data_IF_875559114182
#
_entry.id   IF_875559114182
#
_cell.length_a   1.000
_cell.length_b   1.000
_cell.length_c   1.000
_cell.angle_alpha   90.00
_cell.angle_beta   90.00
_cell.angle_gamma   90.00
#
_symmetry.space_group_name_H-M   'P 1'
#
loop_
_entity.id
_entity.type
_entity.pdbx_description
1 polymer ?
#
# COMPACT_ATOMS: atom_id res chain seq x y z
N UNK A 1 -27.03 28.37 -16.62
CA UNK A 1 -27.14 26.94 -16.68
C UNK A 1 -25.86 26.96 -17.02
N UNK A 2 -24.93 26.62 -15.96
CA UNK A 2 -23.63 26.31 -16.02
C UNK A 2 -23.50 24.60 -16.26
N UNK A 3 -22.88 23.95 -17.57
CA UNK A 3 -23.04 22.70 -17.84
C UNK A 3 -21.92 22.65 -17.12
N UNK A 4 -21.49 22.15 -15.98
CA UNK A 4 -20.72 21.03 -15.50
C UNK A 4 -20.52 19.93 -16.24
N UNK A 5 -19.13 20.16 -17.38
CA UNK A 5 -18.22 18.88 -17.80
C UNK A 5 -17.73 17.68 -16.82
N UNK A 6 -18.97 16.83 -16.54
CA UNK A 6 -18.74 15.68 -16.47
C UNK A 6 -17.39 14.99 -16.78
N UNK A 7 -16.30 14.84 -15.65
CA UNK A 7 -15.06 14.71 -16.44
C UNK A 7 -15.70 13.03 -16.49
N UNK A 8 -16.05 13.01 -17.69
CA UNK A 8 -16.16 10.72 -17.50
C UNK A 8 -14.90 10.13 -16.63
N UNK A 9 -15.35 8.78 -15.90
CA UNK A 9 -14.31 8.34 -15.36
C UNK A 9 -13.56 7.24 -16.08
N UNK A 10 -12.32 6.79 -15.85
CA UNK A 10 -12.06 5.83 -17.00
C UNK A 10 -12.69 4.43 -16.94
N UNK A 11 -13.33 4.37 -15.64
CA UNK A 11 -14.57 3.24 -15.94
C UNK A 11 -15.83 3.72 -16.64
N UNK A 12 -16.08 4.58 -17.18
CA UNK A 12 -17.19 5.08 -17.75
C UNK A 12 -17.40 4.84 -19.06
N UNK A 13 -16.03 5.03 -19.63
CA UNK A 13 -15.26 5.63 -21.13
C UNK A 13 -14.75 3.83 -21.52
N UNK A 14 -14.26 3.13 -20.35
CA UNK A 14 -13.95 1.48 -21.16
C UNK A 14 -14.37 0.34 -20.43
N UNK A 15 -15.28 0.72 -19.74
CA UNK A 15 -16.25 -0.75 -18.61
C UNK A 15 -15.00 -0.92 -17.58
N UNK A 16 -16.12 -2.12 -16.97
CA UNK A 16 -15.64 -2.34 -15.69
C UNK A 16 -13.91 -2.58 -15.72
N UNK A 17 -13.19 -2.94 -14.86
CA UNK A 17 -11.85 -3.49 -14.53
C UNK A 17 -12.22 -5.11 -14.80
N UNK A 18 -11.45 -6.18 -15.80
CA UNK A 18 -10.84 -7.27 -15.83
C UNK A 18 -10.64 -7.92 -14.38
N UNK A 19 -11.42 -9.07 -14.25
CA UNK A 19 -11.08 -9.89 -12.84
C UNK A 19 -10.52 -10.84 -13.16
N UNK A 20 -10.25 -11.93 -12.17
CA UNK A 20 -9.50 -12.99 -12.01
C UNK A 20 -10.65 -13.81 -12.18
N UNK A 21 -10.49 -15.34 -12.34
CA UNK A 21 -11.77 -16.62 -11.94
C UNK A 21 -11.56 -16.38 -10.30
N UNK A 22 -12.27 -15.86 -9.56
CA UNK A 22 -12.25 -15.86 -8.12
C UNK A 22 -12.67 -17.70 -7.43
N UNK A 23 -13.34 -18.30 -8.10
CA UNK A 23 -13.47 -19.66 -8.07
C UNK A 23 -12.95 -20.49 -8.15
N UNK A 24 -11.66 -20.43 -8.88
CA UNK A 24 -9.95 -21.41 -9.31
C UNK A 24 -8.83 -20.70 -8.41
N UNK A 25 -9.48 -19.38 -7.40
CA UNK A 25 -8.54 -19.58 -6.47
C UNK A 25 -8.15 -20.28 -5.33
N UNK A 26 -7.29 -20.76 -4.91
CA UNK A 26 -7.16 -21.59 -3.95
C UNK A 26 -6.69 -20.78 -2.43
N UNK A 27 -6.56 -19.95 -2.78
CA UNK A 27 -5.82 -18.88 -1.56
C UNK A 27 -6.14 -16.80 -2.42
N UNK A 28 -6.57 -16.18 -1.73
CA UNK A 28 -6.65 -14.69 -1.79
C UNK A 28 -5.74 -14.33 -0.88
N UNK A 29 -4.91 -13.41 -1.32
CA UNK A 29 -3.91 -12.59 -0.40
C UNK A 29 -4.01 -11.61 -0.54
N UNK A 30 -4.89 -10.47 0.14
CA UNK A 30 -4.74 -8.94 0.20
C UNK A 30 -3.93 -8.25 0.69
N UNK A 31 -3.44 -7.65 -0.09
CA UNK A 31 -2.16 -6.56 0.56
C UNK A 31 -2.60 -5.30 1.21
N UNK A 32 -2.72 -4.80 2.29
CA UNK A 32 -2.93 -3.63 2.94
C UNK A 32 -2.10 -2.80 3.24
N UNK A 33 -2.48 -0.99 2.98
CA UNK A 33 -1.53 -0.37 3.33
C UNK A 33 -2.31 0.56 4.74
N UNK A 34 -3.69 0.28 5.13
CA UNK A 34 -4.31 0.95 5.85
C UNK A 34 -5.03 2.17 5.36
N UNK A 35 -4.39 3.11 4.15
CA UNK A 35 -5.04 3.96 3.32
C UNK A 35 -5.84 3.49 2.43
N UNK A 36 -6.66 4.99 1.71
CA UNK A 36 -7.82 4.81 1.10
C UNK A 36 -8.28 3.65 -0.17
N UNK A 37 -6.95 3.64 -0.42
CA UNK A 37 -6.78 2.77 -1.79
C UNK A 37 -6.69 1.49 -1.46
N UNK A 38 -6.10 1.38 -0.68
CA UNK A 38 -6.12 -0.80 -0.08
C UNK A 38 -7.29 -0.49 0.56
N UNK A 39 -8.36 0.14 0.75
CA UNK A 39 -9.66 -0.01 2.07
C UNK A 39 -10.37 -0.38 1.15
N UNK A 40 -10.48 0.81 -0.22
CA UNK A 40 -11.72 0.61 -1.04
C UNK A 40 -11.56 -1.08 -1.61
N UNK A 41 -10.14 -1.26 -2.42
CA UNK A 41 -9.65 -2.61 -3.05
C UNK A 41 -10.06 -3.82 -2.18
N UNK A 42 -10.24 -3.68 -0.60
CA UNK A 42 -10.43 -4.36 0.31
C UNK A 42 -11.70 -4.64 -0.21
N UNK A 43 -12.55 -4.28 0.39
CA UNK A 43 -14.35 -3.69 0.12
C UNK A 43 -14.51 -4.43 -1.31
N UNK A 44 -13.93 -3.97 -2.16
CA UNK A 44 -14.47 -4.73 -3.86
C UNK A 44 -14.10 -6.41 -3.81
N UNK A 45 -12.81 -6.45 -3.17
CA UNK A 45 -12.43 -7.68 -2.93
C UNK A 45 -13.30 -8.45 -2.45
N UNK A 46 -13.91 -8.41 -1.02
CA UNK A 46 -15.12 -8.95 -0.47
C UNK A 46 -16.38 -9.16 -1.53
N UNK A 47 -16.60 -8.02 -1.70
CA UNK A 47 -17.94 -8.15 -2.81
C UNK A 47 -17.83 -9.40 -3.54
N UNK A 48 -16.60 -9.39 -4.22
CA UNK A 48 -16.66 -10.12 -5.60
C UNK A 48 -16.52 -11.53 -5.14
N UNK A 49 -15.96 -12.01 -3.82
CA UNK A 49 -15.30 -13.06 -3.18
C UNK A 49 -16.62 -13.68 -2.76
N UNK A 50 -17.63 -12.81 -2.01
CA UNK A 50 -18.72 -13.37 -1.44
C UNK A 50 -19.64 -13.49 -3.16
N UNK A 51 -19.76 -12.92 -3.92
CA UNK A 51 -20.57 -13.46 -5.10
C UNK A 51 -20.61 -14.49 -5.70
N UNK A 52 -18.84 -14.75 -5.48
CA UNK A 52 -18.30 -16.26 -5.93
C UNK A 52 -18.49 -16.68 -4.61
N UNK A 53 -18.63 -17.00 -3.84
CA UNK A 53 -18.25 -18.09 -2.22
C UNK A 53 -17.30 -18.63 -2.11
N UNK A 54 -16.37 -17.76 -2.18
CA UNK A 54 -15.00 -17.98 -1.46
C UNK A 54 -14.40 -16.89 -0.89
N UNK A 55 -15.04 -16.08 0.23
CA UNK A 55 -14.48 -15.39 1.49
C UNK A 55 -13.37 -15.95 1.76
N UNK A 56 -13.71 -17.06 2.46
CA UNK A 56 -12.63 -17.78 3.43
C UNK A 56 -11.92 -17.57 2.59
N UNK A 57 -11.11 -18.21 1.36
CA UNK A 57 -10.08 -18.08 0.96
C UNK A 57 -9.30 -16.32 1.25
N UNK A 58 -9.76 -15.87 1.61
CA UNK A 58 -9.01 -14.45 2.03
C UNK A 58 -8.43 -14.45 2.81
N UNK A 59 -7.16 -13.62 2.69
CA UNK A 59 -6.31 -13.39 3.97
C UNK A 59 -5.71 -12.05 3.44
N UNK A 60 -5.93 -10.86 5.18
CA UNK A 60 -4.86 -9.58 4.38
C UNK A 60 -3.82 -9.57 5.05
N UNK A 61 -2.67 -9.43 4.65
CA UNK A 61 -1.53 -8.67 4.47
C UNK A 61 -1.21 -7.62 5.00
N UNK A 62 -0.63 -7.06 5.67
CA UNK A 62 0.19 -5.97 6.19
C UNK A 62 1.51 -5.87 6.21
N UNK A 63 2.23 -5.48 5.39
CA UNK A 63 3.85 -5.33 5.78
C UNK A 63 4.45 -3.77 6.01
N UNK A 64 4.72 -4.26 7.67
CA UNK A 64 5.09 -3.40 8.46
C UNK A 64 6.56 -2.87 8.08
N UNK A 65 6.80 -1.48 7.73
CA UNK A 65 8.40 -0.69 8.04
C UNK A 65 9.06 -0.94 9.10
N UNK A 66 7.94 -1.21 10.70
CA UNK A 66 9.37 -1.17 11.59
C UNK A 66 9.42 0.02 12.40
N UNK A 67 9.99 0.17 13.29
CA UNK A 67 10.54 1.04 14.42
C UNK A 67 11.94 1.90 14.18
N UNK A 68 12.13 3.08 14.20
CA UNK A 68 13.50 4.17 13.99
C UNK A 68 14.12 3.77 15.50
N UNK A 69 15.14 3.65 15.41
CA UNK A 69 16.04 3.68 16.81
C UNK A 69 15.66 4.40 17.66
N UNK A 70 15.05 5.61 17.36
CA UNK A 70 14.94 6.23 18.38
C UNK A 70 13.09 6.14 18.52
N UNK A 71 12.48 5.20 18.33
CA UNK A 71 11.32 4.47 18.74
C UNK A 71 10.06 5.06 17.85
N UNK A 72 10.09 5.35 17.02
CA UNK A 72 9.38 6.56 15.89
C UNK A 72 8.52 4.82 15.22
N UNK A 73 7.61 4.79 14.78
CA UNK A 73 6.85 3.98 13.90
C UNK A 73 7.44 4.85 12.35
N UNK A 74 7.73 4.13 10.92
CA UNK A 74 8.18 4.59 10.33
C UNK A 74 6.44 4.81 9.52
N UNK A 75 5.39 3.44 9.36
CA UNK A 75 4.18 3.97 9.42
C UNK A 75 3.54 5.25 10.55
N UNK A 76 2.31 5.65 10.18
CA UNK A 76 1.79 6.76 10.67
C UNK A 76 1.20 5.98 12.21
N UNK A 77 1.15 6.71 13.25
CA UNK A 77 0.76 5.88 14.20
C UNK A 77 -0.84 4.97 14.01
N UNK A 78 -0.69 4.03 14.31
CA UNK A 78 -2.70 3.13 14.61
C UNK A 78 -2.68 2.91 12.87
N UNK A 79 -1.63 2.76 12.19
CA UNK A 79 -1.74 2.22 11.00
C UNK A 79 -2.34 0.54 10.75
N UNK A 80 -1.32 -0.08 11.97
CA UNK A 80 -1.89 -1.45 11.77
C UNK A 80 -2.92 -1.99 12.19
N UNK A 81 -3.26 -1.15 13.31
CA UNK A 81 -4.78 -1.28 14.05
C UNK A 81 -5.49 -0.85 13.43
N UNK A 82 -5.55 -0.02 12.48
CA UNK A 82 -6.70 0.49 11.27
C UNK A 82 -6.65 -0.66 10.17
N UNK A 83 -6.18 -0.90 9.77
CA UNK A 83 -5.98 -1.90 9.06
C UNK A 83 -6.13 -3.65 8.89
N UNK A 84 -5.90 -3.98 10.90
CA UNK A 84 -6.85 -4.84 11.27
C UNK A 84 -8.34 -4.49 11.26
N UNK A 85 -8.58 -3.54 11.88
CA UNK A 85 -9.97 -3.15 11.89
C UNK A 85 -11.03 -3.38 10.98
N UNK A 86 -10.09 -2.59 9.31
CA UNK A 86 -10.66 -2.58 7.99
C UNK A 86 -11.00 -4.09 8.04
N UNK A 87 -10.07 -5.38 7.99
CA UNK A 87 -10.00 -6.66 7.61
C UNK A 87 -10.91 -7.58 8.68
N UNK A 88 -11.12 -6.91 9.77
CA UNK A 88 -11.99 -7.58 10.94
C UNK A 88 -13.58 -7.19 10.72
N UNK A 89 -13.89 -6.28 10.32
CA UNK A 89 -15.02 -5.82 9.55
C UNK A 89 -15.89 -6.51 8.63
N UNK A 90 -15.09 -7.26 7.81
CA UNK A 90 -15.51 -7.99 7.01
C UNK A 90 -14.93 -9.67 7.19
N UNK A 91 -14.41 -9.50 8.46
CA UNK A 91 -14.84 -11.26 9.48
C UNK A 91 -13.52 -11.78 8.96
N UNK A 92 -12.37 -11.13 8.13
CA UNK A 92 -10.97 -12.03 7.56
C UNK A 92 -10.01 -12.04 8.44
N UNK A 93 -8.91 -13.06 8.24
CA UNK A 93 -7.90 -13.23 8.82
C UNK A 93 -7.06 -11.84 8.69
N UNK A 94 -6.17 -11.08 9.21
CA UNK A 94 -5.72 -10.68 9.05
C UNK A 94 -4.02 -10.87 10.16
N UNK A 95 -2.80 -10.92 9.11
CA UNK A 95 -1.40 -11.15 9.02
C UNK A 95 -0.28 -9.63 9.26
N UNK A 96 0.70 -9.71 9.62
CA UNK A 96 1.61 -8.39 9.85
C UNK A 96 2.77 -8.91 9.59
N UNK A 97 3.67 -8.52 8.72
CA UNK A 97 5.12 -8.98 8.63
C UNK A 97 5.95 -8.03 8.67
N UNK A 98 7.00 -8.88 8.89
CA UNK A 98 8.11 -7.17 9.34
C UNK A 98 9.40 -8.25 8.78
N UNK A 99 10.36 -7.17 7.97
CA UNK A 99 11.86 -7.72 7.75
C UNK A 99 12.70 -8.24 9.42
N UNK A 100 12.33 -9.38 9.07
CA UNK A 100 14.53 -9.99 9.57
C UNK A 100 15.90 -9.81 9.67
N UNK A 101 16.18 -8.92 8.71
CA UNK A 101 17.10 -8.60 8.51
C UNK A 101 17.74 -6.86 9.02
N UNK A 102 16.29 -6.37 8.75
CA UNK A 102 16.09 -5.15 9.48
C UNK A 102 15.18 -4.54 10.35
N UNK A 103 15.48 -3.73 11.24
CA UNK A 103 14.47 -4.11 12.04
C UNK A 103 13.37 -2.84 11.73
N UNK A 104 14.34 -1.61 10.63
CA UNK A 104 12.93 -0.54 10.10
C UNK A 104 13.50 -0.51 8.72
N UNK A 105 12.67 0.47 8.40
CA UNK A 105 13.23 1.23 6.89
C UNK A 105 14.47 1.79 6.98
N UNK A 106 14.55 2.46 8.39
CA UNK A 106 15.91 3.80 8.46
C UNK A 106 17.05 3.02 8.66
N UNK A 107 17.24 2.14 9.22
CA UNK A 107 17.98 1.32 9.32
C UNK A 107 18.77 0.69 7.98
N UNK A 108 17.85 0.48 7.62
CA UNK A 108 18.24 -0.32 5.77
C UNK A 108 18.71 1.00 4.86
N UNK A 109 17.87 2.28 5.41
CA UNK A 109 18.66 4.10 4.66
C UNK A 109 19.73 3.69 4.91
N UNK A 110 20.39 3.77 6.64
CA UNK A 110 21.31 3.87 6.97
C UNK A 110 22.50 2.97 6.34
N UNK A 111 22.40 1.68 6.16
CA UNK A 111 23.01 0.40 5.86
C UNK A 111 23.34 0.95 4.21
N UNK A 112 22.48 1.51 3.29
CA UNK A 112 22.43 1.63 2.17
C UNK A 112 23.12 2.50 2.06
N UNK A 113 23.54 3.74 3.14
CA UNK A 113 24.03 5.42 2.41
C UNK A 113 23.43 6.05 1.60
N UNK A 114 22.06 5.81 1.48
CA UNK A 114 21.25 6.70 0.62
C UNK A 114 19.03 6.38 1.33
N UNK A 115 18.70 7.44 1.00
CA UNK A 115 17.18 7.30 1.16
C UNK A 115 16.64 6.83 -0.10
N UNK A 116 15.45 6.21 -0.23
CA UNK A 116 14.79 5.54 -1.44
C UNK A 116 14.73 6.53 -2.39
N UNK A 117 14.04 6.44 -3.82
CA UNK A 117 13.83 7.39 -4.87
C UNK A 117 13.24 6.24 -5.69
N UNK A 118 12.59 7.53 -6.71
CA UNK A 118 12.05 6.85 -7.72
C UNK A 118 12.26 5.61 -8.85
N UNK A 119 13.26 5.96 -8.81
CA UNK A 119 14.14 4.43 -9.62
C UNK A 119 14.78 3.54 -8.81
N UNK A 120 15.32 3.98 -7.03
CA UNK A 120 15.26 2.91 -6.32
C UNK A 120 14.65 2.40 -5.27
N UNK A 121 13.54 1.93 -5.40
CA UNK A 121 12.43 1.81 -4.65
C UNK A 121 12.82 0.66 -3.76
N UNK A 122 13.75 0.37 -2.90
CA UNK A 122 13.95 -0.58 -2.08
C UNK A 122 13.34 -0.82 -1.29
N UNK A 123 11.92 0.09 -0.52
CA UNK A 123 11.30 -0.19 0.08
C UNK A 123 10.38 -1.10 -0.04
N UNK A 124 9.84 -1.18 -1.87
CA UNK A 124 8.94 -1.60 -2.23
C UNK A 124 9.60 -3.06 -2.70
N UNK A 125 10.64 -3.47 -2.59
CA UNK A 125 11.83 -4.90 -2.74
C UNK A 125 11.16 -5.39 -1.01
N UNK A 126 11.69 -4.66 -0.23
CA UNK A 126 11.40 -5.29 0.95
C UNK A 126 9.61 -5.69 1.62
N UNK A 127 8.55 -5.16 1.10
CA UNK A 127 7.85 -5.61 1.02
C UNK A 127 7.56 -6.35 -0.12
N UNK A 128 7.27 -6.65 -0.95
CA UNK A 128 7.47 -7.82 -1.86
C UNK A 128 7.78 -9.52 -1.71
N UNK A 129 9.18 -8.83 -0.99
CA UNK A 129 9.83 -10.14 -0.34
C UNK A 129 9.25 -10.68 0.76
N UNK A 130 8.42 -10.00 1.53
CA UNK A 130 7.66 -10.29 2.63
C UNK A 130 6.11 -10.97 2.09
N UNK A 131 5.88 -10.04 0.89
CA UNK A 131 4.39 -10.97 0.89
C UNK A 131 4.91 -12.01 0.03
N UNK A 132 5.94 -12.22 -0.93
CA UNK A 132 6.57 -13.62 -1.35
C UNK A 132 6.95 -14.53 -0.15
N UNK A 133 7.28 -14.26 0.40
CA UNK A 133 7.50 -15.58 1.93
C UNK A 133 5.86 -15.85 2.73
N UNK A 134 5.41 -14.74 2.88
CA UNK A 134 3.66 -15.36 3.30
C UNK A 134 3.11 -16.16 2.28
N UNK A 135 3.18 -15.24 0.78
CA UNK A 135 2.42 -16.48 -0.16
C UNK A 135 3.19 -18.01 -0.33
N UNK A 136 4.17 -17.87 0.73
CA UNK A 136 4.60 -19.73 0.21
C UNK A 136 4.50 -19.99 1.49
N UNK A 137 4.20 -19.67 2.79
CA UNK A 137 3.76 -20.19 3.63
C UNK A 137 2.59 -20.54 3.47
N UNK A 138 1.16 -19.44 2.73
CA UNK A 138 -0.03 -19.81 2.71
C UNK A 138 -0.57 -20.79 1.48
N UNK A 139 0.48 -21.47 0.92
CA UNK A 139 0.61 -22.15 -0.64
C UNK A 139 0.80 -23.59 0.24
N UNK A 140 2.09 -23.54 1.00
CA UNK A 140 2.40 -24.86 1.70
C UNK A 140 0.91 -25.48 2.46
N UNK A 141 0.75 -24.44 3.24
CA UNK A 141 -0.26 -24.45 4.07
C UNK A 141 -1.44 -25.25 3.60
N UNK A 142 -2.08 -25.03 2.21
CA UNK A 142 -3.02 -25.43 1.48
C UNK A 142 -2.91 -27.42 1.09
N UNK A 143 -1.51 -28.14 1.13
CA UNK A 143 -1.36 -29.32 1.45
C UNK A 143 -1.18 -29.57 -0.82
N UNK A 144 -1.39 -29.05 -1.77
CA UNK A 144 -2.41 -29.03 -3.27
C UNK A 144 -0.94 -29.52 -3.41
N UNK A 145 -0.96 -31.08 -3.51
CA UNK A 145 0.17 -31.84 -4.56
C UNK A 145 -0.28 -32.01 -6.11
N UNK A 146 -0.09 -32.36 -7.10
CA UNK A 146 -0.24 -32.80 -8.34
C UNK A 146 -0.63 -31.33 -9.64
N UNK A 147 -0.62 -30.55 -8.74
CA UNK A 147 -0.57 -29.07 -9.86
C UNK A 147 -0.05 -28.24 -8.88
N UNK A 148 0.35 -26.91 -9.87
CA UNK A 148 0.28 -25.85 -8.91
C UNK A 148 -0.77 -25.13 -7.81
N UNK A 149 -0.61 -24.22 -7.09
CA UNK A 149 -1.77 -23.63 -6.04
C UNK A 149 -1.75 -22.70 -7.04
N UNK A 150 -2.91 -21.59 -7.15
CA UNK A 150 -3.75 -20.69 -7.56
C UNK A 150 -3.56 -19.59 -6.31
N UNK A 151 -2.86 -19.03 -6.45
CA UNK A 151 -2.96 -17.37 -5.77
C UNK A 151 -3.31 -16.01 -6.46
N UNK A 152 -4.48 -15.82 -5.98
CA UNK A 152 -4.74 -14.29 -6.59
C UNK A 152 -4.38 -13.34 -5.65
N UNK A 153 -3.12 -12.67 -5.68
CA UNK A 153 -2.76 -11.22 -4.93
C UNK A 153 -2.69 -10.14 -5.20
N UNK A 154 -4.15 -9.78 -4.27
CA UNK A 154 -4.27 -8.07 -4.77
C UNK A 154 -4.19 -6.68 -3.93
N UNK A 155 -3.43 -6.22 -4.99
CA UNK A 155 -3.11 -4.61 -4.52
C UNK A 155 -3.55 -3.28 -4.95
N UNK A 156 -3.99 -2.90 -4.46
CA UNK A 156 -4.81 -0.98 -4.07
C UNK A 156 -4.29 -0.23 -4.79
N UNK A 157 -3.53 -0.91 -6.39
CA UNK A 157 -3.42 0.27 -6.96
C UNK A 157 -3.82 0.84 -7.83
N UNK A 158 -4.43 2.14 -8.21
CA UNK A 158 -4.97 3.12 -9.02
C UNK A 158 -4.28 4.14 -10.11
N UNK A 159 -4.84 3.81 -11.17
CA UNK A 159 -4.39 4.57 -12.82
C UNK A 159 -4.04 5.79 -12.08
N UNK A 160 -4.88 6.44 -11.64
CA UNK A 160 -5.03 8.39 -11.09
C UNK A 160 -3.16 8.44 -10.69
N UNK A 161 -3.22 7.61 -9.59
CA UNK A 161 -1.83 7.77 -8.74
C UNK A 161 -0.73 8.15 -9.35
N UNK A 162 -0.23 7.61 -10.63
CA UNK A 162 1.00 7.64 -11.44
C UNK A 162 0.59 7.03 -13.07
N UNK A 163 1.13 7.98 -14.05
CA UNK A 163 1.66 7.42 -15.33
C UNK A 163 1.80 6.01 -15.32
N UNK A 164 2.57 5.65 -14.82
CA UNK A 164 3.17 4.29 -14.69
C UNK A 164 2.16 3.27 -14.35
N UNK A 165 1.30 3.64 -13.51
CA UNK A 165 0.06 2.86 -13.00
C UNK A 165 -1.02 2.79 -13.89
N UNK A 166 -1.33 3.65 -14.67
CA UNK A 166 -2.16 3.96 -15.69
C UNK A 166 -1.95 2.99 -16.85
N UNK A 167 -0.99 2.59 -17.39
CA UNK A 167 -0.85 1.51 -17.81
C UNK A 167 -0.73 0.03 -17.98
N UNK A 168 -0.72 -0.05 -16.30
CA UNK A 168 -1.08 -1.39 -15.76
C UNK A 168 -2.32 -1.71 -16.34
N UNK A 169 -2.31 -3.58 -16.48
CA UNK A 169 -3.57 -4.28 -16.75
C UNK A 169 -3.95 -4.40 -15.58
N UNK A 170 -5.38 -4.17 -15.50
CA UNK A 170 -5.86 -5.12 -14.27
C UNK A 170 -5.88 -6.10 -13.49
N UNK A 171 -5.57 -6.98 -14.17
CA UNK A 171 -5.32 -9.05 -13.94
C UNK A 171 -3.65 -9.04 -15.09
N UNK A 172 -3.01 -9.34 -14.14
CA UNK A 172 -1.73 -10.07 -14.91
C UNK A 172 -1.00 -11.11 -13.96
N UNK A 173 -0.14 -11.98 -14.79
CA UNK A 173 0.14 -13.22 -14.03
C UNK A 173 2.20 -12.67 -13.70
N UNK A 174 1.93 -12.30 -12.44
CA UNK A 174 3.42 -12.26 -11.64
C UNK A 174 4.12 -13.61 -12.19
N UNK A 175 4.90 -14.13 -13.04
CA UNK A 175 6.20 -14.67 -14.07
C UNK A 175 6.61 -15.02 -13.02
N UNK A 176 7.41 -13.66 -12.43
CA UNK A 176 8.58 -14.22 -11.59
C UNK A 176 8.28 -14.46 -10.26
N UNK A 177 7.04 -14.12 -9.54
CA UNK A 177 6.76 -15.16 -8.46
C UNK A 177 6.07 -16.32 -8.31
N UNK A 178 5.94 -16.95 -9.60
CA UNK A 178 4.99 -18.02 -9.95
C UNK A 178 6.37 -18.79 -10.20
N UNK A 179 6.01 -20.10 -10.08
CA UNK A 179 6.47 -21.46 -9.93
C UNK A 179 5.94 -22.89 -10.35
N UNK A 180 6.61 -24.31 -10.21
CA UNK A 180 6.25 -25.38 -10.40
C UNK A 180 5.56 -25.42 -8.98
N UNK A 181 5.35 -24.96 -7.92
CA UNK A 181 5.01 -24.69 -6.78
C UNK A 181 3.41 -24.19 -7.08
N UNK A 182 3.49 -23.41 -7.56
CA UNK A 182 1.88 -22.06 -7.33
C UNK A 182 2.25 -20.94 -8.83
N UNK A 183 1.15 -20.52 -9.16
CA UNK A 183 0.72 -19.08 -9.85
C UNK A 183 0.50 -18.37 -9.21
N UNK A 184 0.86 -17.35 -9.39
CA UNK A 184 0.65 -16.14 -8.97
C UNK A 184 -0.31 -15.33 -10.08
N UNK A 185 -1.26 -14.68 -9.78
CA UNK A 185 -2.09 -13.78 -10.51
C UNK A 185 -2.24 -12.43 -9.81
N UNK A 186 -1.40 -11.57 -10.49
CA UNK A 186 -1.68 -10.07 -9.86
C UNK A 186 -3.40 -9.47 -9.95
N UNK A 187 -3.85 -8.73 -9.35
CA UNK A 187 -5.33 -8.37 -9.11
C UNK A 187 -5.43 -6.87 -9.21
N UNK A 188 -6.12 -5.77 -9.37
CA UNK A 188 -6.12 -4.45 -8.79
C UNK A 188 -7.59 -3.92 -8.80
N UNK A 189 -8.52 -4.36 -7.96
CA UNK A 189 -9.90 -4.24 -8.82
C UNK A 189 -9.72 -2.91 -8.51
N UNK A 190 -9.38 -2.07 -8.16
CA UNK A 190 -9.94 -0.26 -7.71
C UNK A 190 -9.58 0.39 -9.33
N UNK A 191 -8.37 -0.32 -9.96
CA UNK A 191 -7.32 0.42 -11.21
C UNK A 191 -7.63 1.70 -12.16
N UNK A 192 -8.91 1.50 -11.96
CA UNK A 192 -10.04 2.73 -13.21
C UNK A 192 -10.75 3.52 -11.77
N UNK A 193 -10.98 2.99 -10.78
CA UNK A 193 -11.36 4.05 -10.07
C UNK A 193 -10.40 5.36 -9.64
N UNK A 194 -11.97 6.65 -10.03
CA UNK A 194 -11.43 8.08 -9.89
C UNK A 194 -11.48 8.08 -8.05
N UNK A 195 -10.68 9.22 -7.86
CA UNK A 195 -10.60 9.95 -6.63
C UNK A 195 -12.38 10.04 -5.65
N UNK A 196 -12.75 10.14 -6.53
CA UNK A 196 -14.11 10.49 -6.07
C UNK A 196 -14.69 9.58 -6.02
N UNK A 197 -14.80 8.33 -6.48
CA UNK A 197 -15.13 7.01 -6.23
C UNK A 197 -14.80 6.32 -5.17
N UNK A 198 -13.48 6.14 -5.22
CA UNK A 198 -12.94 5.88 -3.54
C UNK A 198 -13.60 6.10 -2.35
N UNK A 199 -13.57 7.58 -2.37
CA UNK A 199 -13.96 8.70 -1.63
C UNK A 199 -15.67 8.31 -1.03
N UNK A 200 -16.28 8.34 -2.01
CA UNK A 200 -17.56 8.00 -2.14
C UNK A 200 -17.58 6.38 -1.33
N UNK A 201 -17.08 5.20 -1.53
CA UNK A 201 -16.96 4.34 -1.07
C UNK A 201 -16.71 4.12 0.25
N UNK A 202 -15.68 4.68 0.19
CA UNK A 202 -15.20 4.83 1.80
C UNK A 202 -16.62 4.81 2.46
N UNK A 203 -16.72 6.44 2.69
CA UNK A 203 -18.05 6.51 3.45
C UNK A 203 -19.47 5.85 3.46
N UNK A 204 -19.87 5.40 2.37
CA UNK A 204 -20.45 3.88 2.09
C UNK A 204 -20.39 3.01 2.46
N UNK A 205 -19.43 2.55 3.24
CA UNK A 205 -19.00 1.19 3.47
C UNK A 205 -19.11 1.11 5.55
N UNK A 206 -19.13 2.25 5.84
CA UNK A 206 -19.16 2.13 7.72
C UNK A 206 -17.57 2.24 8.01
N UNK A 207 -16.61 1.39 7.02
CA UNK A 207 -15.45 1.30 7.73
C UNK A 207 -14.72 2.63 8.20
N UNK A 208 -13.90 2.94 9.59
CA UNK A 208 -13.20 3.80 9.16
C UNK A 208 -12.31 3.76 8.53
N UNK A 209 -11.55 4.99 8.07
CA UNK A 209 -10.57 5.72 6.98
C UNK A 209 -9.49 6.16 8.14
N UNK A 210 -8.47 6.68 6.90
CA UNK A 210 -7.37 7.04 8.03
C UNK A 210 -6.90 8.23 8.63
N UNK A 211 -6.95 8.70 10.01
CA UNK A 211 -7.02 9.88 10.35
C UNK A 211 -6.43 11.04 9.88
N UNK A 212 -5.06 10.66 9.30
CA UNK A 212 -3.95 11.47 8.22
C UNK A 212 -4.80 11.87 6.91
N UNK A 213 -5.70 11.67 6.57
CA UNK A 213 -6.76 12.52 5.41
C UNK A 213 -7.30 13.42 5.88
N UNK A 214 -7.93 13.41 7.20
CA UNK A 214 -8.55 14.87 7.99
C UNK A 214 -7.25 15.95 7.98
N UNK A 215 -6.16 15.36 8.32
CA UNK A 215 -5.51 16.45 8.13
C UNK A 215 -4.58 17.22 6.68
N UNK A 216 -5.04 17.12 5.51
CA UNK A 216 -4.82 17.14 4.48
C UNK A 216 -3.72 16.05 3.71
N UNK A 217 -3.57 15.37 4.55
CA UNK A 217 -2.55 13.85 3.32
C UNK A 217 -3.66 13.77 2.25
N UNK A 218 -3.00 13.53 1.58
CA UNK A 218 -3.85 13.17 -0.05
C UNK A 218 -3.26 11.54 0.17
N UNK A 219 -1.93 11.02 0.23
CA UNK A 219 -1.71 9.51 0.21
C UNK A 219 -1.04 9.57 1.30
N UNK A 220 -1.29 8.04 1.60
CA UNK A 220 -0.38 7.57 3.32
C UNK A 220 0.13 5.33 2.51
N UNK A 221 1.67 5.86 3.37
CA UNK A 221 1.86 4.18 3.78
C UNK A 221 2.95 4.39 4.70
N UNK A 222 4.43 4.88 4.79
CA UNK A 222 4.82 5.96 5.86
C UNK A 222 5.04 7.28 5.58
N UNK A 223 4.71 7.75 6.80
CA UNK A 223 4.26 9.35 7.26
C UNK A 223 5.91 10.10 6.48
N UNK A 224 6.73 9.91 6.10
CA UNK A 224 7.96 10.61 5.53
C UNK A 224 7.66 10.02 3.97
N UNK A 225 7.22 9.58 3.10
CA UNK A 225 7.16 9.09 1.87
C UNK A 225 8.33 9.83 1.20
N UNK A 226 9.50 9.54 0.70
CA UNK A 226 10.31 9.91 -0.90
C UNK A 226 9.20 10.39 -1.80
N UNK A 227 8.18 9.63 -1.96
CA UNK A 227 7.43 9.78 -3.32
C UNK A 227 6.39 11.17 -3.13
N UNK A 228 5.97 11.15 -1.79
CA UNK A 228 5.35 12.30 -1.41
C UNK A 228 5.63 13.58 -2.21
N UNK A 229 4.30 14.37 -1.71
CA UNK A 229 4.24 15.76 -2.44
C UNK A 229 5.24 16.39 -1.52
N UNK A 230 5.64 17.58 -1.94
CA UNK A 230 6.01 18.87 -0.82
C UNK A 230 4.86 19.49 0.50
N UNK A 231 3.78 19.34 -0.17
CA UNK A 231 2.55 19.47 0.55
C UNK A 231 2.67 18.66 2.07
N UNK A 232 1.97 17.20 0.99
CA UNK A 232 2.16 16.11 2.04
C UNK A 232 3.54 15.68 2.83
N UNK A 233 4.71 15.88 3.07
CA UNK A 233 5.69 16.35 3.17
C UNK A 233 6.12 17.41 5.07
N UNK A 234 5.65 18.18 4.30
CA UNK A 234 4.97 19.79 5.04
C UNK A 234 4.28 19.29 6.10
N UNK A 235 3.22 18.98 5.58
CA UNK A 235 1.87 18.02 6.34
C UNK A 235 2.59 16.98 7.39
N UNK A 236 3.62 16.14 6.84
CA UNK A 236 3.90 14.91 7.99
C UNK A 236 4.76 15.29 8.66
N UNK A 237 5.77 16.26 8.35
CA UNK A 237 6.94 16.75 9.35
C UNK A 237 5.93 17.52 10.60
N UNK A 238 5.11 18.46 9.81
CA UNK A 238 4.39 19.44 11.37
C UNK A 238 3.44 18.00 11.94
N UNK A 239 2.88 17.26 11.82
CA UNK A 239 2.11 15.96 12.36
C UNK A 239 3.16 14.83 13.26
N UNK A 240 4.41 14.81 12.62
CA UNK A 240 5.75 14.11 12.91
C UNK A 240 6.71 14.86 13.28
N UNK A 241 7.18 15.88 14.00
CA UNK A 241 8.18 16.49 14.03
C UNK A 241 9.44 15.35 14.53
N UNK A 242 9.61 14.98 15.33
CA UNK A 242 10.74 13.66 16.00
C UNK A 242 11.19 12.82 14.73
N UNK A 243 9.57 12.50 14.43
CA UNK A 243 10.22 10.99 13.14
C UNK A 243 11.30 11.96 12.12
N UNK A 244 10.50 13.75 11.77
CA UNK A 244 11.22 14.32 10.52
C UNK A 244 12.77 14.66 11.20
N UNK A 245 12.97 15.26 12.50
CA UNK A 245 14.26 15.44 12.97
C UNK A 245 15.31 14.04 12.90
N UNK A 246 14.50 13.05 13.24
CA UNK A 246 15.30 11.53 13.07
C UNK A 246 16.04 11.41 11.63
N UNK A 247 14.85 11.87 10.81
CA UNK A 247 14.95 11.99 9.19
C UNK A 247 16.37 12.84 8.81
N UNK A 248 16.26 13.85 9.73
CA UNK A 248 17.33 15.22 8.85
C UNK A 248 18.73 14.78 9.73
N UNK A 249 18.85 14.01 10.81
CA UNK A 249 20.02 13.89 11.71
C UNK A 249 20.50 12.69 10.81
N UNK A 250 20.18 11.97 10.19
CA UNK A 250 20.52 10.93 9.55
C UNK A 250 20.74 11.21 7.90
N UNK A 251 19.77 12.15 7.59
CA UNK A 251 20.36 12.78 6.22
C UNK A 251 21.73 13.92 6.57
N UNK A 252 22.09 14.12 7.01
CA UNK A 252 22.78 14.86 7.99
C UNK A 252 24.17 14.01 8.31
N UNK A 253 24.26 12.93 8.86
CA UNK A 253 25.28 11.62 9.05
C UNK A 253 25.87 11.02 7.89
N UNK A 254 24.82 10.31 7.39
CA UNK A 254 24.86 10.12 5.87
C UNK A 254 25.56 11.04 4.59
N UNK A 255 25.66 12.41 5.02
CA UNK A 255 26.03 13.44 3.89
C UNK A 255 25.29 13.14 2.22
N UNK A 256 23.92 12.05 2.59
CA UNK A 256 23.16 11.96 1.37
C UNK A 256 21.22 12.61 1.87
N UNK A 257 21.67 13.22 0.57
CA UNK A 257 19.89 14.07 1.32
C UNK A 257 18.77 12.96 0.87
N UNK A 258 17.30 13.30 1.74
CA UNK A 258 16.70 12.41 1.75
C UNK A 258 15.59 12.70 0.54
N UNK A 259 15.75 14.08 -0.29
CA UNK A 259 15.72 14.03 -1.69
C UNK A 259 16.53 14.83 -2.73
N UNK A 260 16.86 14.73 -3.57
CA UNK A 260 17.45 15.35 -4.63
C UNK A 260 17.23 17.40 -4.76
N UNK A 261 16.23 17.23 -4.37
CA UNK A 261 15.46 18.29 -4.98
C UNK A 261 14.81 19.18 -3.59
N UNK A 262 14.85 18.37 -2.15
CA UNK A 262 14.23 18.55 -1.27
C UNK A 262 14.51 17.86 -0.06
N UNK A 263 15.58 18.52 1.00
CA UNK A 263 16.21 18.09 2.22
C UNK A 263 15.02 17.75 3.19
N UNK A 264 15.52 17.05 4.41
CA UNK A 264 14.84 17.01 5.26
C UNK A 264 14.54 18.48 6.36
N UNK A 265 16.12 19.35 6.25
CA UNK A 265 16.03 20.60 6.78
C UNK A 265 15.14 21.35 6.84
N UNK A 266 15.01 21.23 4.62
CA UNK A 266 14.12 22.38 4.34
C UNK A 266 12.80 22.02 4.08
N UNK A 267 12.04 20.73 4.67
CA UNK A 267 10.68 20.46 4.85
C UNK A 267 10.51 20.08 6.14
N UNK A 268 11.38 20.25 7.39
CA UNK A 268 11.03 21.09 8.69
C UNK A 268 10.65 22.61 8.42
N UNK A 269 11.51 22.73 8.24
CA UNK A 269 11.32 24.89 7.72
C UNK A 269 10.00 24.81 7.57
N UNK A 270 9.56 24.28 6.01
CA UNK A 270 8.60 24.74 5.70
C UNK A 270 7.52 24.15 6.84
N UNK A 271 7.26 23.07 7.54
CA UNK A 271 6.74 22.77 8.08
C UNK A 271 6.56 23.70 9.61
N UNK A 272 7.38 24.08 9.88
CA UNK A 272 7.80 25.55 11.13
C UNK A 272 6.72 26.75 10.55
N UNK A 273 7.25 27.25 9.28
CA UNK A 273 6.44 27.88 8.70
C UNK A 273 4.69 28.31 8.21
N UNK A 274 4.73 27.21 8.34
CA UNK A 274 2.74 26.64 7.98
C UNK A 274 2.17 26.23 9.56
N UNK A 275 3.00 26.45 10.57
CA UNK A 275 2.18 26.65 11.77
C UNK A 275 1.80 27.49 12.27
#
# INVERSE_FOLDING_TARGET
MTAQLELLSARDALGPDPMPDLTAADRIVFSSSGGKDSQVALDETVRLADAAGVRDRIVVLHCDLGVTPRGHTIEWPGTIDLARRQAEHYGLRFEVRRSAKWASLLHRIRDRGQFPNLFNRYCTAIKRDLSRKFITEQVTALGITGRPAKVVLVLGLRAEESRSRATKPAVEIDRRASSGRRTITLWYPVLRWSTTEVWERIRASGVPYHWAYDQGMSRLSCSLCVLASAPDLTCAARLRPELAQEYADQEAEMGAPFRRDLSMAEIIQRAKAAA
#
